data_IF_128598103944
#
_entry.id   IF_128598103944
#
_cell.length_a   1.000
_cell.length_b   1.000
_cell.length_c   1.000
_cell.angle_alpha   90.00
_cell.angle_beta   90.00
_cell.angle_gamma   90.00
#
_symmetry.space_group_name_H-M   'P 1'
#
loop_
_entity.id
_entity.type
_entity.pdbx_description
1 polymer ?
#
# COMPACT_ATOMS: atom_id res chain seq x y z
N UNK A 1 -19.73 1.28 -9.61
CA UNK A 1 -18.40 1.73 -8.97
C UNK A 1 -18.19 3.25 -9.19
N UNK A 2 -17.42 3.77 -7.95
CA UNK A 2 -17.16 5.08 -7.79
C UNK A 2 -15.74 5.41 -8.96
N UNK A 3 -15.30 6.38 -9.27
CA UNK A 3 -14.24 7.00 -9.59
C UNK A 3 -12.93 6.45 -8.79
N UNK A 4 -13.14 7.13 -7.63
CA UNK A 4 -12.13 6.45 -6.45
C UNK A 4 -12.17 4.77 -6.06
N UNK A 5 -12.69 4.02 -6.35
CA UNK A 5 -12.94 2.69 -6.09
C UNK A 5 -12.32 2.37 -7.35
N UNK A 6 -12.55 2.68 -8.56
CA UNK A 6 -11.96 1.86 -9.93
C UNK A 6 -10.00 2.28 -9.42
N UNK A 7 -9.77 3.41 -9.01
CA UNK A 7 -8.38 3.94 -8.82
C UNK A 7 -7.42 3.46 -7.84
N UNK A 8 -8.23 3.41 -6.70
CA UNK A 8 -7.76 2.63 -5.51
C UNK A 8 -7.07 1.02 -6.27
N UNK A 9 -8.42 0.60 -6.71
CA UNK A 9 -8.14 -0.85 -7.66
C UNK A 9 -7.14 -0.97 -8.23
N UNK A 10 -6.86 0.12 -9.00
CA UNK A 10 -5.41 -0.35 -10.19
C UNK A 10 -4.10 -0.08 -9.22
N UNK A 11 -4.07 0.86 -7.93
CA UNK A 11 -2.80 1.14 -7.09
C UNK A 11 -2.71 0.27 -6.32
N UNK A 12 -3.93 -0.93 -5.70
CA UNK A 12 -4.16 -2.21 -5.08
C UNK A 12 -2.70 -3.34 -6.36
N UNK A 13 -3.91 -3.26 -7.14
CA UNK A 13 -3.34 -4.44 -8.15
C UNK A 13 -1.66 -3.95 -8.31
N UNK A 14 -1.07 -2.98 -9.06
CA UNK A 14 0.02 -2.66 -9.14
C UNK A 14 1.28 -2.40 -7.96
N UNK A 15 1.01 -2.15 -6.73
CA UNK A 15 1.58 -2.02 -5.92
C UNK A 15 1.45 -3.42 -4.59
N UNK A 16 0.01 -3.97 -4.14
CA UNK A 16 0.61 -5.30 -3.86
C UNK A 16 1.51 -6.03 -3.63
N UNK A 17 1.94 -6.95 -5.09
CA UNK A 17 2.98 -8.03 -5.39
C UNK A 17 4.64 -6.93 -4.78
N UNK A 18 4.13 -6.17 -4.57
CA UNK A 18 5.38 -5.26 -4.47
C UNK A 18 5.57 -4.81 -2.63
N UNK A 19 4.76 -4.52 -2.46
CA UNK A 19 4.53 -4.16 -1.09
C UNK A 19 5.04 -5.77 -0.44
N UNK A 20 3.78 -6.78 -0.37
CA UNK A 20 3.86 -8.10 -0.64
C UNK A 20 5.54 -8.21 -0.11
N UNK A 21 6.12 -8.83 -1.37
CA UNK A 21 7.63 -9.33 -0.97
C UNK A 21 8.90 -8.33 -0.34
N UNK A 22 8.34 -6.83 -0.50
CA UNK A 22 8.93 -5.96 1.01
C UNK A 22 8.82 -6.21 2.03
N UNK A 23 7.64 -6.62 2.72
CA UNK A 23 6.99 -6.79 3.77
C UNK A 23 7.67 -8.37 4.01
N UNK A 24 8.02 -9.39 3.12
CA UNK A 24 8.51 -10.74 3.75
C UNK A 24 9.80 -10.36 3.96
N UNK A 25 10.65 -9.59 3.23
CA UNK A 25 11.75 -9.25 3.64
C UNK A 25 12.13 -8.81 5.38
N UNK A 26 11.17 -7.68 5.70
CA UNK A 26 10.97 -7.28 7.35
C UNK A 26 10.63 -7.78 8.21
N UNK A 27 9.67 -8.58 7.82
CA UNK A 27 8.92 -9.35 9.04
C UNK A 27 8.77 -10.97 8.68
N UNK A 28 9.32 -11.44 7.80
CA UNK A 28 8.91 -12.61 7.28
C UNK A 28 7.55 -13.27 6.74
N UNK A 29 7.53 -14.43 6.20
CA UNK A 29 6.30 -14.72 5.13
C UNK A 29 5.28 -14.20 5.74
N UNK A 30 5.07 -15.05 7.25
CA UNK A 30 3.63 -15.40 8.06
C UNK A 30 3.17 -13.61 8.29
N UNK A 31 4.44 -12.98 8.44
CA UNK A 31 3.70 -11.66 9.22
C UNK A 31 3.39 -11.08 8.21
N UNK A 32 3.82 -11.03 6.70
CA UNK A 32 3.91 -10.15 5.73
C UNK A 32 2.03 -10.04 5.19
N UNK A 33 1.43 -10.85 4.88
CA UNK A 33 0.31 -11.02 4.02
C UNK A 33 -0.60 -10.03 4.84
N UNK A 34 -0.97 -10.44 6.51
CA UNK A 34 -1.93 -9.63 7.45
C UNK A 34 -1.03 -8.40 7.43
N UNK A 35 0.01 -7.93 7.15
CA UNK A 35 0.57 -6.55 7.26
C UNK A 35 0.31 -5.90 5.80
N UNK A 36 0.25 -6.68 4.75
CA UNK A 36 0.41 -6.13 3.70
C UNK A 36 -0.86 -5.51 3.25
N UNK A 37 -2.39 -6.55 3.81
CA UNK A 37 -3.81 -6.11 3.96
C UNK A 37 -3.82 -4.82 4.77
N UNK A 38 -3.01 -4.60 5.83
CA UNK A 38 -3.42 -3.19 6.59
C UNK A 38 -2.27 -1.75 6.14
N UNK A 39 -1.52 -1.91 5.28
CA UNK A 39 -0.92 -1.23 4.43
C UNK A 39 -1.75 -0.67 3.78
N UNK A 40 -2.76 -1.63 2.84
CA UNK A 40 -3.46 -1.36 2.25
C UNK A 40 -4.79 -0.30 2.29
N UNK A 41 -5.74 -0.61 3.64
CA UNK A 41 -6.10 -0.33 4.41
C UNK A 41 -6.19 1.43 4.57
N UNK A 42 -4.62 1.22 5.50
CA UNK A 42 -4.55 3.06 5.45
C UNK A 42 -4.09 3.82 4.10
N UNK A 43 -3.48 3.06 3.02
CA UNK A 43 -3.13 3.72 1.31
C UNK A 43 -5.02 4.00 0.95
N UNK A 44 -5.70 2.90 1.01
CA UNK A 44 -7.49 3.02 0.82
C UNK A 44 -7.85 4.78 1.47
N UNK A 45 -7.75 4.80 3.03
CA UNK A 45 -7.97 5.83 3.60
C UNK A 45 -7.16 7.06 3.57
N UNK A 46 -5.91 6.77 3.26
CA UNK A 46 -5.29 7.91 2.95
C UNK A 46 -5.05 8.90 1.29
N UNK A 47 -5.57 7.95 0.56
CA UNK A 47 -5.35 8.33 -0.86
C UNK A 47 -6.58 9.50 -1.47
N UNK A 48 -7.36 9.71 -1.02
CA UNK A 48 -7.64 11.42 -0.94
C UNK A 48 -7.04 12.43 -0.34
N UNK A 49 -6.33 12.23 0.66
CA UNK A 49 -5.51 13.00 1.01
C UNK A 49 -3.76 13.18 0.10
N UNK A 50 -3.73 12.43 -0.77
CA UNK A 50 -2.42 12.13 -1.11
C UNK A 50 -2.35 13.42 -2.54
N UNK A 51 -1.09 14.55 -2.16
CA UNK A 51 -1.05 15.48 -2.58
C UNK A 51 -0.19 15.57 -4.15
N UNK A 52 0.56 14.26 -4.36
CA UNK A 52 1.48 14.29 -5.29
C UNK A 52 2.61 14.88 -5.12
N UNK A 53 3.41 15.56 -3.98
CA UNK A 53 4.04 16.09 -3.73
C UNK A 53 5.34 14.93 -3.72
N UNK A 54 5.36 13.92 -3.89
CA UNK A 54 6.26 13.25 -4.27
C UNK A 54 5.77 11.23 -4.76
N UNK A 55 6.56 10.96 -5.91
CA UNK A 55 5.80 9.89 -6.15
C UNK A 55 5.07 8.68 -5.34
N UNK A 56 3.82 8.34 -5.72
CA UNK A 56 2.79 7.25 -5.33
C UNK A 56 3.84 6.01 -4.53
N UNK A 57 4.57 5.65 -5.69
CA UNK A 57 5.13 4.32 -5.25
C UNK A 57 5.98 4.93 -3.67
N UNK A 58 6.73 6.15 -3.26
CA UNK A 58 7.75 6.40 -2.32
C UNK A 58 6.55 6.72 -1.30
N UNK A 59 5.36 6.87 -1.46
CA UNK A 59 4.19 7.37 -0.31
C UNK A 59 3.89 5.94 -0.17
N UNK A 60 3.38 5.02 -1.02
CA UNK A 60 2.81 3.85 -0.22
C UNK A 60 3.96 3.36 0.39
N UNK A 61 5.49 3.03 -0.18
CA UNK A 61 6.68 2.16 0.88
C UNK A 61 6.35 2.94 2.15
N UNK A 62 6.28 4.44 1.83
CA UNK A 62 6.67 4.91 3.20
C UNK A 62 5.50 4.19 4.29
N UNK A 63 4.11 4.26 3.73
CA UNK A 63 3.40 3.63 4.88
C UNK A 63 3.35 2.16 5.00
N UNK A 64 4.32 1.62 3.95
CA UNK A 64 5.04 0.13 4.40
C UNK A 64 5.50 0.15 5.31
N UNK A 65 6.55 0.97 5.80
CA UNK A 65 7.73 1.20 6.49
C UNK A 65 7.61 1.38 7.73
N UNK A 66 6.01 2.04 8.14
CA UNK A 66 5.67 2.85 9.37
C UNK A 66 4.50 1.56 10.07
N UNK A 67 4.00 0.29 9.07
CA UNK A 67 3.51 -0.70 9.41
C UNK A 67 4.48 -1.67 9.92
N UNK A 68 5.62 -1.80 9.38
CA UNK A 68 6.59 -3.12 10.26
C UNK A 68 6.87 -2.73 11.10
#
# INVERSE_FOLDING_TARGET
>A
MSSEEIEFEQIYADFRPKIHRFLIRMVGEYGAEDLTQEVFVRVNQALPTFRGESKLSTWIYRIATNAA
#
